data_IF_234234910970
#
_entry.id   IF_234234910970
#
_cell.length_a   1.000
_cell.length_b   1.000
_cell.length_c   1.000
_cell.angle_alpha   90.00
_cell.angle_beta   90.00
_cell.angle_gamma   90.00
#
_symmetry.space_group_name_H-M   'P 1'
#
loop_
_entity.id
_entity.type
_entity.pdbx_description
1 polymer ?
#
# COMPACT_ATOMS: atom_id res chain seq x y z
N UNK A 1 31.07 -1.66 20.40
CA UNK A 1 30.86 -0.93 18.77
C UNK A 1 29.62 -1.29 18.23
N UNK A 2 28.80 0.26 17.84
CA UNK A 2 27.60 0.17 17.42
C UNK A 2 27.64 0.53 15.94
N UNK A 3 27.61 -0.82 15.10
CA UNK A 3 27.20 -0.30 13.84
C UNK A 3 26.34 0.80 13.01
N UNK A 4 26.67 1.85 12.94
CA UNK A 4 25.95 2.94 12.27
C UNK A 4 25.87 2.50 10.50
N UNK A 5 25.11 2.16 10.01
CA UNK A 5 24.38 2.09 8.50
C UNK A 5 23.80 3.75 8.27
N UNK A 6 24.19 4.85 8.07
CA UNK A 6 23.69 5.83 8.10
C UNK A 6 23.51 5.65 6.51
N UNK A 7 22.41 5.89 5.78
CA UNK A 7 22.21 6.35 3.87
C UNK A 7 22.75 7.38 4.16
N UNK A 8 23.83 8.06 3.57
CA UNK A 8 24.46 9.39 3.72
C UNK A 8 23.60 9.19 2.02
N UNK A 9 22.72 9.76 1.79
CA UNK A 9 22.18 10.53 0.32
C UNK A 9 22.62 11.93 -0.04
N UNK A 10 23.84 11.83 -0.74
CA UNK A 10 25.11 13.07 -1.36
C UNK A 10 23.25 13.98 -2.51
N UNK A 11 23.41 15.16 -1.67
CA UNK A 11 22.81 16.40 -2.52
C UNK A 11 23.78 16.37 -3.50
N UNK A 12 23.73 16.58 -4.67
CA UNK A 12 24.25 16.81 -6.01
C UNK A 12 23.21 17.78 -6.35
N UNK A 13 23.65 19.13 -6.45
CA UNK A 13 23.26 20.02 -7.64
C UNK A 13 23.34 19.67 -8.56
N UNK A 14 22.23 19.50 -9.60
CA UNK A 14 22.58 19.32 -11.14
C UNK A 14 22.09 20.85 -11.41
N UNK A 15 23.23 21.28 -12.41
CA UNK A 15 23.05 22.56 -12.99
C UNK A 15 22.70 21.78 -14.87
N UNK A 16 21.37 22.60 -15.36
CA UNK A 16 20.71 22.09 -16.69
C UNK A 16 21.77 22.04 -17.62
N UNK A 17 23.07 21.23 -17.86
CA UNK A 17 23.82 20.87 -18.92
C UNK A 17 22.83 20.01 -20.14
N UNK A 18 22.81 19.55 -21.47
CA UNK A 18 22.15 18.93 -21.84
C UNK A 18 22.96 18.22 -21.90
N UNK A 19 21.79 16.71 -21.74
CA UNK A 19 21.97 15.50 -21.54
C UNK A 19 22.51 14.68 -22.90
N UNK A 20 24.21 14.51 -22.53
CA UNK A 20 24.43 13.51 -23.77
C UNK A 20 23.98 12.10 -23.21
N UNK A 21 23.38 11.53 -24.05
CA UNK A 21 23.20 10.18 -24.04
C UNK A 21 23.94 9.25 -24.20
N UNK A 22 24.08 8.39 -23.01
CA UNK A 22 24.79 6.78 -22.88
C UNK A 22 24.12 6.23 -24.06
N UNK A 23 24.99 5.54 -24.84
CA UNK A 23 24.70 4.87 -25.72
C UNK A 23 23.84 3.29 -25.10
N UNK A 24 23.04 3.01 -24.41
CA UNK A 24 21.85 2.14 -24.32
C UNK A 24 20.44 2.38 -24.25
N UNK A 25 20.33 3.73 -23.71
CA UNK A 25 18.87 4.52 -23.65
C UNK A 25 18.67 5.12 -25.32
N UNK A 26 17.71 5.02 -25.69
CA UNK A 26 17.39 5.27 -27.12
C UNK A 26 16.80 6.79 -26.96
N UNK A 27 17.04 7.62 -28.22
CA UNK A 27 17.10 9.13 -28.25
C UNK A 27 16.23 9.49 -27.69
N UNK A 28 15.89 10.50 -27.13
CA UNK A 28 14.79 10.81 -26.38
C UNK A 28 13.83 11.39 -27.98
N UNK A 29 12.40 11.39 -27.78
CA UNK A 29 11.80 11.19 -29.10
C UNK A 29 10.99 12.58 -28.46
N UNK A 30 11.51 14.10 -28.99
CA UNK A 30 10.87 15.36 -28.64
C UNK A 30 9.33 15.65 -29.22
N UNK A 31 9.13 14.59 -30.70
CA UNK A 31 8.11 14.65 -31.12
C UNK A 31 7.33 14.01 -30.29
N UNK A 32 7.16 12.98 -29.90
CA UNK A 32 6.13 12.02 -28.94
C UNK A 32 5.76 12.87 -27.96
N UNK A 33 7.41 13.66 -27.29
CA UNK A 33 6.86 14.27 -25.75
C UNK A 33 6.02 15.46 -25.67
N UNK A 34 6.10 16.37 -27.26
CA UNK A 34 5.61 17.19 -27.51
C UNK A 34 3.86 16.85 -27.99
N UNK A 35 3.90 15.84 -28.52
CA UNK A 35 2.43 15.11 -28.84
C UNK A 35 1.29 14.66 -27.45
N UNK A 36 2.50 14.31 -25.98
CA UNK A 36 2.01 13.50 -25.15
C UNK A 36 1.36 15.22 -24.45
N UNK A 37 2.22 15.94 -24.59
CA UNK A 37 2.11 17.66 -23.80
C UNK A 37 0.71 17.89 -24.84
N UNK A 38 0.69 18.13 -25.89
CA UNK A 38 -0.56 18.67 -26.68
C UNK A 38 -2.00 17.56 -26.01
N UNK A 39 -1.67 16.48 -26.48
CA UNK A 39 -2.88 15.46 -26.19
C UNK A 39 -3.61 15.37 -24.56
N UNK A 40 -2.72 15.79 -23.57
CA UNK A 40 -3.11 16.38 -21.88
C UNK A 40 -3.79 17.60 -22.11
N UNK A 41 -3.58 18.24 -22.68
CA UNK A 41 -3.96 20.06 -22.74
C UNK A 41 -5.46 19.46 -23.17
N UNK A 42 -5.47 18.88 -24.92
CA UNK A 42 -6.54 18.94 -24.92
C UNK A 42 -7.78 18.29 -24.53
N UNK A 43 -7.11 17.11 -23.73
CA UNK A 43 -8.22 16.81 -22.54
C UNK A 43 -8.39 17.27 -21.45
N UNK A 44 -7.63 17.63 -21.08
CA UNK A 44 -7.54 18.66 -19.59
C UNK A 44 -9.04 19.99 -19.96
N UNK A 45 -8.91 20.63 -21.45
CA UNK A 45 -9.61 21.32 -21.70
C UNK A 45 -10.92 20.76 -22.05
N UNK A 46 -11.20 19.49 -22.59
CA UNK A 46 -12.57 19.00 -23.00
C UNK A 46 -13.01 18.89 -21.34
N UNK A 47 -12.60 18.24 -20.74
CA UNK A 47 -12.82 17.99 -19.43
C UNK A 47 -12.89 19.37 -18.20
N UNK A 48 -12.85 20.16 -18.68
CA UNK A 48 -13.55 21.56 -18.63
C UNK A 48 -12.80 22.10 -16.99
N UNK A 49 -11.31 22.10 -16.92
CA UNK A 49 -9.94 22.06 -16.13
C UNK A 49 -9.74 23.81 -16.60
N UNK A 50 -9.61 24.40 -15.56
CA UNK A 50 -8.96 25.23 -15.20
C UNK A 50 -7.73 25.82 -16.50
N UNK A 51 -7.92 26.68 -17.47
CA UNK A 51 -6.71 27.45 -17.83
C UNK A 51 -5.36 27.39 -16.89
N UNK A 52 -5.80 28.25 -15.78
CA UNK A 52 -4.08 28.49 -14.77
C UNK A 52 -4.04 27.01 -14.12
N UNK A 53 -4.45 26.02 -14.33
CA UNK A 53 -4.12 24.78 -14.12
C UNK A 53 -3.77 23.61 -14.66
N UNK A 54 -3.91 23.93 -16.12
CA UNK A 54 -3.07 23.07 -17.55
C UNK A 54 -2.19 23.66 -17.57
N UNK A 55 -2.10 25.13 -17.77
CA UNK A 55 -1.11 26.08 -18.05
C UNK A 55 0.19 25.38 -16.70
N UNK A 56 -0.30 25.42 -15.44
CA UNK A 56 1.03 25.37 -14.39
C UNK A 56 1.36 23.81 -14.82
N UNK A 57 0.50 22.89 -15.15
CA UNK A 57 0.78 21.61 -15.21
C UNK A 57 1.75 21.39 -16.01
N UNK A 58 1.76 22.52 -17.55
CA UNK A 58 2.80 21.78 -18.70
C UNK A 58 3.99 23.10 -19.16
N UNK A 59 3.75 23.90 -17.69
CA UNK A 59 4.98 25.33 -17.91
C UNK A 59 6.16 24.63 -17.94
N UNK A 60 6.53 23.63 -17.26
CA UNK A 60 8.37 23.19 -17.58
C UNK A 60 7.70 21.80 -17.17
N UNK A 61 7.59 20.71 -17.86
CA UNK A 61 7.45 19.44 -17.63
C UNK A 61 8.82 19.00 -18.18
N UNK A 62 9.31 18.08 -16.63
CA UNK A 62 10.22 17.52 -16.69
C UNK A 62 10.60 15.97 -16.95
N UNK A 63 11.20 15.43 -18.23
CA UNK A 63 11.14 13.99 -18.28
C UNK A 63 12.04 13.88 -17.24
N UNK A 64 11.76 12.51 -16.30
CA UNK A 64 12.21 12.29 -15.04
C UNK A 64 12.94 10.14 -15.24
N UNK A 65 13.79 10.09 -15.84
CA UNK A 65 14.48 8.67 -16.00
C UNK A 65 14.39 7.48 -15.09
N UNK A 66 14.79 8.20 -13.55
CA UNK A 66 14.48 7.38 -12.65
C UNK A 66 13.01 6.62 -12.05
N UNK A 67 12.22 7.62 -12.48
CA UNK A 67 10.74 7.27 -12.04
C UNK A 67 10.28 5.92 -13.53
N UNK A 68 10.41 6.15 -14.42
CA UNK A 68 10.51 4.85 -16.04
C UNK A 68 11.76 3.66 -15.33
N UNK A 69 13.07 3.76 -15.09
CA UNK A 69 14.08 2.96 -14.54
C UNK A 69 12.99 2.21 -13.31
N UNK A 70 12.25 2.48 -12.94
CA UNK A 70 11.30 2.45 -10.74
C UNK A 70 10.72 1.74 -11.19
N UNK A 71 9.74 1.89 -12.66
CA UNK A 71 8.22 1.22 -12.94
C UNK A 71 8.74 0.02 -13.72
N UNK A 72 9.98 -0.19 -14.45
CA UNK A 72 10.71 -1.41 -14.93
C UNK A 72 11.26 -2.53 -14.17
N UNK A 73 11.67 -1.92 -12.81
CA UNK A 73 12.57 -2.59 -12.40
C UNK A 73 11.25 -2.54 -10.66
N UNK A 74 10.03 -3.17 -10.80
CA UNK A 74 9.35 -3.76 -9.74
C UNK A 74 9.64 -4.57 -9.60
N UNK A 75 11.33 -5.18 -8.95
CA UNK A 75 11.27 -6.46 -8.65
C UNK A 75 10.41 -6.65 -7.05
N UNK A 76 9.94 -7.58 -7.17
CA UNK A 76 8.90 -8.07 -6.20
C UNK A 76 10.41 -8.76 -5.30
N UNK A 77 11.03 -7.96 -4.27
CA UNK A 77 11.53 -8.49 -2.70
C UNK A 77 10.68 -9.68 -2.64
N UNK A 78 10.94 -11.05 -2.84
CA UNK A 78 10.03 -11.90 -2.40
C UNK A 78 10.38 -12.06 -0.89
N UNK A 79 10.15 -11.51 -0.31
CA UNK A 79 10.23 -11.43 1.10
C UNK A 79 9.45 -12.83 1.90
N UNK A 80 9.98 -13.48 2.42
CA UNK A 80 8.93 -14.26 3.51
C UNK A 80 8.25 -13.48 4.34
N UNK A 81 7.63 -14.10 4.93
CA UNK A 81 6.52 -13.23 5.68
C UNK A 81 6.59 -13.00 6.82
N UNK A 82 7.54 -13.93 7.31
CA UNK A 82 8.36 -13.73 8.76
C UNK A 82 8.94 -12.04 8.32
N UNK A 83 9.76 -12.11 7.68
CA UNK A 83 11.09 -11.30 6.67
C UNK A 83 10.07 -9.79 6.86
N UNK A 84 8.56 -9.72 5.93
CA UNK A 84 8.16 -8.89 5.78
C UNK A 84 7.44 -8.08 7.05
N UNK A 85 7.04 -9.16 8.19
CA UNK A 85 5.90 -8.49 9.00
C UNK A 85 7.54 -7.92 10.30
N UNK A 86 8.25 -8.62 9.94
CA UNK A 86 9.36 -7.80 10.93
C UNK A 86 9.79 -6.31 10.30
N UNK A 87 9.59 -6.24 9.21
CA UNK A 87 10.06 -4.85 8.83
C UNK A 87 8.84 -3.91 8.84
N UNK A 88 8.05 -4.58 8.68
CA UNK A 88 6.67 -3.62 8.83
C UNK A 88 5.91 -3.22 9.92
N UNK A 89 5.48 -4.24 11.17
CA UNK A 89 5.23 -4.56 12.20
C UNK A 89 6.52 -4.39 13.39
N UNK A 90 6.97 -3.41 13.20
CA UNK A 90 8.22 -3.36 14.27
C UNK A 90 7.64 -2.39 15.24
N UNK A 91 8.57 -2.11 15.94
CA UNK A 91 8.08 -2.09 17.70
C UNK A 91 8.05 -0.41 17.06
N UNK A 92 8.90 0.84 16.37
CA UNK A 92 9.06 1.69 16.33
C UNK A 92 7.67 2.34 15.73
N UNK A 93 7.03 1.68 14.34
CA UNK A 93 5.81 2.11 14.14
C UNK A 93 4.48 1.56 15.00
N UNK A 94 4.88 0.38 15.81
CA UNK A 94 3.48 0.78 16.87
C UNK A 94 3.64 1.63 17.98
N UNK A 95 4.49 2.08 18.84
CA UNK A 95 4.68 3.16 19.37
C UNK A 95 4.07 4.17 18.58
N UNK A 96 4.63 4.68 17.39
CA UNK A 96 4.59 5.67 16.82
C UNK A 96 2.57 5.77 16.58
N UNK A 97 2.16 4.75 16.33
CA UNK A 97 0.78 4.35 16.19
C UNK A 97 0.02 4.61 17.66
N UNK A 98 0.15 4.40 18.62
CA UNK A 98 -0.04 4.55 20.19
C UNK A 98 0.11 5.86 20.64
N UNK A 99 1.59 6.50 19.61
CA UNK A 99 1.16 8.30 19.84
C UNK A 99 0.32 9.07 19.46
N UNK A 100 -0.19 8.34 18.02
CA UNK A 100 -1.32 8.90 17.00
C UNK A 100 -2.36 8.43 17.52
N UNK A 101 -2.79 7.74 18.29
CA UNK A 101 -4.19 7.55 18.70
C UNK A 101 -4.06 8.29 19.93
N UNK A 102 -3.17 9.26 20.72
CA UNK A 102 -3.47 9.74 22.11
C UNK A 102 -3.76 11.11 20.98
N UNK A 103 -2.75 11.40 20.10
CA UNK A 103 -2.98 12.69 19.26
C UNK A 103 -4.10 13.25 18.76
N UNK A 104 -4.90 12.46 18.34
CA UNK A 104 -5.99 12.04 17.57
C UNK A 104 -6.96 11.96 17.62
N UNK A 105 -7.75 11.74 18.82
CA UNK A 105 -8.41 10.24 19.36
C UNK A 105 -10.01 11.11 19.45
N UNK A 106 -10.37 12.50 19.21
CA UNK A 106 -11.73 12.56 18.63
C UNK A 106 -11.68 12.61 17.55
N UNK A 107 -10.69 12.83 16.40
CA UNK A 107 -10.68 12.49 15.07
C UNK A 107 -11.05 11.25 14.47
N UNK A 108 -10.06 10.43 15.21
CA UNK A 108 -10.12 8.79 14.83
C UNK A 108 -11.77 8.42 15.06
N UNK A 109 -12.38 9.08 16.22
CA UNK A 109 -13.41 8.11 16.74
C UNK A 109 -14.88 9.22 15.78
N UNK A 110 -14.48 9.97 15.14
CA UNK A 110 -15.70 10.97 14.09
C UNK A 110 -15.20 9.55 13.16
N UNK A 111 -14.09 9.27 12.42
CA UNK A 111 -13.95 8.46 11.33
C UNK A 111 -15.00 7.34 11.51
N UNK A 112 -14.09 6.61 12.64
CA UNK A 112 -15.59 5.64 13.25
C UNK A 112 -16.39 5.56 13.22
N UNK A 113 -17.24 6.41 13.87
CA UNK A 113 -18.83 7.05 13.95
C UNK A 113 -18.97 6.59 12.79
N UNK A 114 -18.78 7.82 11.78
CA UNK A 114 -18.59 8.12 10.29
C UNK A 114 -19.02 6.90 9.36
N UNK A 115 -18.20 6.09 8.98
CA UNK A 115 -17.49 4.95 8.55
C UNK A 115 -17.50 3.38 8.66
N UNK A 116 -17.78 3.27 10.42
CA UNK A 116 -17.79 2.33 10.60
C UNK A 116 -16.53 1.37 10.87
N UNK A 117 -15.24 2.02 10.69
CA UNK A 117 -14.14 1.81 10.26
C UNK A 117 -13.48 2.13 11.85
N UNK A 118 -12.80 0.66 12.60
CA UNK A 118 -11.80 1.11 14.20
C UNK A 118 -10.87 1.92 13.85
N UNK A 119 -10.66 2.20 14.81
CA UNK A 119 -9.68 3.61 15.00
C UNK A 119 -8.70 3.02 14.68
N UNK A 120 -8.26 1.98 15.43
CA UNK A 120 -7.02 0.93 15.36
C UNK A 120 -6.72 0.16 13.84
N UNK A 121 -7.67 0.55 12.73
CA UNK A 121 -7.77 0.24 11.74
C UNK A 121 -7.42 1.31 10.68
N UNK A 122 -7.51 2.53 11.51
CA UNK A 122 -7.27 3.30 10.20
C UNK A 122 -5.97 3.89 10.45
N UNK A 123 -5.36 3.68 11.86
CA UNK A 123 -3.80 3.98 12.09
C UNK A 123 -2.97 2.85 11.22
N UNK A 124 -3.56 1.60 11.54
CA UNK A 124 -2.60 0.38 10.78
C UNK A 124 -2.21 0.81 9.75
N UNK A 125 -3.47 0.81 8.60
CA UNK A 125 -3.27 1.61 7.26
C UNK A 125 -1.98 2.98 7.48
N UNK A 126 -2.39 3.97 8.28
CA UNK A 126 -1.89 5.11 8.14
C UNK A 126 -0.62 4.70 8.29
N UNK A 127 0.11 3.78 9.06
CA UNK A 127 1.58 3.57 9.58
C UNK A 127 2.60 2.85 8.82
N UNK A 128 1.22 1.60 7.82
CA UNK A 128 1.64 0.59 6.69
C UNK A 128 2.27 1.48 5.30
N UNK A 129 1.01 2.71 5.23
CA UNK A 129 1.07 3.89 3.91
C UNK A 129 2.54 4.77 4.11
N UNK A 130 2.69 5.37 5.10
CA UNK A 130 3.57 6.45 5.07
C UNK A 130 4.37 6.96 6.49
N UNK A 131 4.45 5.89 7.33
CA UNK A 131 4.71 5.79 8.92
C UNK A 131 3.92 7.31 9.51
N UNK A 132 3.02 7.25 9.69
CA UNK A 132 2.00 8.56 9.86
C UNK A 132 2.63 9.76 9.59
N UNK A 133 2.92 9.97 8.45
CA UNK A 133 2.89 10.94 7.23
C UNK A 133 4.57 11.64 7.60
N UNK A 134 5.99 10.56 7.99
CA UNK A 134 6.91 10.84 7.99
C UNK A 134 7.16 10.68 7.10
N UNK A 135 7.57 9.50 5.87
CA UNK A 135 7.59 9.43 4.97
C UNK A 135 7.52 10.32 3.76
N UNK A 136 8.27 11.43 3.42
CA UNK A 136 7.53 12.59 2.39
C UNK A 136 7.69 11.95 1.02
N UNK A 137 7.52 12.15 0.61
CA UNK A 137 7.02 11.59 -1.28
C UNK A 137 8.10 12.77 -1.68
N UNK A 138 8.73 12.26 -2.86
CA UNK A 138 10.20 13.06 -3.72
C UNK A 138 9.42 13.76 -5.12
N UNK A 139 8.37 12.96 -5.77
CA UNK A 139 8.82 13.29 -7.03
C UNK A 139 7.55 14.23 -7.47
N UNK A 140 7.65 15.02 -7.83
CA UNK A 140 6.70 16.29 -8.34
C UNK A 140 5.65 15.52 -9.20
N UNK A 141 4.48 14.85 -8.58
CA UNK A 141 3.74 13.60 -9.67
C UNK A 141 3.34 14.34 -11.27
N UNK A 142 3.05 15.40 -11.51
CA UNK A 142 3.18 16.02 -13.07
C UNK A 142 3.82 15.52 -13.40
N UNK A 143 5.87 15.69 -13.19
CA UNK A 143 6.82 14.97 -14.19
C UNK A 143 6.68 13.36 -13.89
N UNK A 144 6.12 12.92 -12.91
CA UNK A 144 6.19 11.26 -12.71
C UNK A 144 5.41 10.74 -13.98
N UNK A 145 4.16 11.60 -13.78
CA UNK A 145 3.03 10.62 -14.75
C UNK A 145 3.45 11.25 -16.31
N UNK A 146 4.38 12.00 -16.79
CA UNK A 146 4.39 12.89 -17.82
C UNK A 146 5.34 11.48 -18.28
N UNK A 147 6.34 11.64 -17.41
CA UNK A 147 7.33 10.53 -17.69
C UNK A 147 7.25 8.88 -18.37
N UNK A 148 5.70 8.44 -17.33
CA UNK A 148 4.85 7.79 -17.37
C UNK A 148 4.55 7.69 -18.65
N UNK A 149 3.73 8.38 -18.72
CA UNK A 149 2.76 8.55 -20.33
C UNK A 149 4.13 8.31 -21.66
N UNK A 150 5.15 8.89 -21.35
CA UNK A 150 6.42 8.76 -22.39
C UNK A 150 6.69 7.16 -22.52
N UNK A 151 6.89 6.45 -21.50
CA UNK A 151 8.05 5.40 -21.87
C UNK A 151 6.01 4.55 -22.59
N UNK A 152 5.05 4.42 -22.75
CA UNK A 152 4.07 4.01 -23.15
C UNK A 152 3.25 2.98 -22.81
N UNK A 153 4.25 2.37 -21.82
CA UNK A 153 3.78 0.97 -21.10
C UNK A 153 2.59 1.22 -20.71
N UNK A 154 1.99 1.91 -20.21
CA UNK A 154 0.64 2.28 -19.38
C UNK A 154 0.16 3.98 -19.54
N UNK A 155 0.51 3.86 -21.05
CA UNK A 155 0.21 5.25 -20.88
C UNK A 155 -1.40 5.97 -20.58
N UNK A 156 -2.58 5.35 -21.00
CA UNK A 156 -3.45 5.34 -20.85
C UNK A 156 -3.72 5.65 -19.59
N UNK A 157 -3.71 4.47 -18.45
CA UNK A 157 -3.78 4.50 -17.32
C UNK A 157 -3.04 6.11 -16.25
N UNK A 158 -1.89 5.98 -16.71
CA UNK A 158 -1.08 7.74 -16.54
C UNK A 158 -1.75 8.88 -16.78
N UNK A 159 -2.05 8.46 -18.07
CA UNK A 159 -2.92 9.86 -18.64
C UNK A 159 -3.94 9.79 -17.35
N UNK A 160 -4.79 9.11 -17.31
CA UNK A 160 -5.45 9.24 -16.33
C UNK A 160 -5.56 9.54 -14.73
N UNK A 161 -4.55 9.22 -14.21
CA UNK A 161 -4.05 9.57 -12.91
C UNK A 161 -3.73 11.46 -13.52
N UNK A 162 -2.99 11.55 -14.39
CA UNK A 162 -2.61 12.98 -14.55
C UNK A 162 -4.17 14.03 -14.74
N UNK A 163 -4.96 13.81 -15.05
CA UNK A 163 -6.24 14.71 -15.46
C UNK A 163 -6.80 14.74 -13.85
N UNK A 164 -7.15 13.22 -13.39
CA UNK A 164 -7.69 12.92 -11.74
C UNK A 164 -7.18 14.52 -11.35
N UNK A 165 -5.58 13.80 -11.00
CA UNK A 165 -4.66 14.86 -10.40
C UNK A 165 -4.95 16.71 -10.93
N UNK A 166 -4.91 16.75 -11.64
CA UNK A 166 -5.42 18.34 -12.18
C UNK A 166 -6.85 18.80 -11.98
N UNK A 167 -7.90 18.00 -12.06
CA UNK A 167 -8.95 17.67 -11.20
C UNK A 167 -9.08 18.18 -10.12
N UNK A 168 -8.50 17.34 -8.90
CA UNK A 168 -8.35 17.87 -7.45
C UNK A 168 -7.62 18.67 -7.58
N UNK A 169 -6.93 19.11 -8.41
CA UNK A 169 -5.95 20.76 -7.51
C UNK A 169 -6.83 21.94 -7.96
N UNK A 170 -7.83 21.64 -8.99
CA UNK A 170 -8.70 22.66 -9.87
C UNK A 170 -9.63 22.99 -8.79
N UNK A 171 -10.63 21.82 -8.40
CA UNK A 171 -11.61 22.31 -7.83
C UNK A 171 -11.26 22.32 -5.94
N UNK A 172 -9.95 21.62 -5.90
CA UNK A 172 -9.72 22.10 -4.33
C UNK A 172 -8.67 23.02 -4.18
N UNK A 173 -8.46 24.26 -5.18
CA UNK A 173 -7.78 25.30 -5.10
C UNK A 173 -5.94 24.94 -4.84
N UNK A 174 -5.37 23.62 -5.17
CA UNK A 174 -3.92 23.39 -4.37
C UNK A 174 -3.14 23.67 -5.53
N UNK A 175 -1.86 23.88 -5.43
CA UNK A 175 -0.83 24.59 -6.31
C UNK A 175 -0.61 22.95 -6.80
N UNK A 176 -0.66 22.51 -8.27
CA UNK A 176 -0.23 21.57 -8.51
C UNK A 176 1.46 21.09 -8.83
N UNK A 177 2.12 22.35 -8.80
CA UNK A 177 3.33 22.26 -8.51
C UNK A 177 4.11 21.65 -7.63
N UNK A 178 3.01 21.79 -6.54
CA UNK A 178 3.49 21.46 -5.19
C UNK A 178 2.96 20.01 -4.97
N UNK A 179 2.42 19.24 -5.26
CA UNK A 179 2.26 17.84 -5.11
C UNK A 179 3.23 17.28 -5.43
N UNK A 180 3.68 16.36 -4.31
CA UNK A 180 4.28 14.98 -4.15
C UNK A 180 4.13 14.35 -4.14
N UNK A 181 4.53 12.70 -4.72
CA UNK A 181 4.23 11.82 -4.31
C UNK A 181 5.38 10.78 -4.71
N UNK A 182 5.02 9.73 -4.59
CA UNK A 182 5.94 8.13 -4.80
C UNK A 182 5.72 8.54 -6.48
N UNK A 183 6.90 7.64 -7.28
CA UNK A 183 7.27 7.23 -8.55
C UNK A 183 5.98 7.35 -9.13
N UNK A 184 5.22 6.06 -8.49
CA UNK A 184 4.21 5.72 -9.64
C UNK A 184 2.57 6.43 -9.18
N UNK A 185 2.96 7.62 -8.33
CA UNK A 185 1.85 8.53 -8.30
C UNK A 185 0.60 8.49 -6.70
N UNK A 186 1.02 7.58 -5.93
CA UNK A 186 0.68 7.53 -4.22
C UNK A 186 1.34 8.73 -3.92
N UNK A 187 -0.06 9.26 -3.32
CA UNK A 187 0.40 10.78 -2.47
C UNK A 187 -0.61 10.61 -1.03
N UNK A 188 -0.12 11.39 -0.13
CA UNK A 188 -0.22 12.00 1.45
C UNK A 188 0.12 10.71 1.99
N UNK A 189 -1.01 10.83 3.26
CA UNK A 189 -0.48 10.20 4.58
C UNK A 189 -1.08 8.63 3.99
N UNK A 190 -2.27 8.39 3.39
CA UNK A 190 -2.63 7.04 3.01
C UNK A 190 -2.38 6.37 1.42
N UNK A 191 -1.08 6.92 0.94
CA UNK A 191 -1.24 7.05 -0.49
C UNK A 191 -1.98 6.79 -1.42
N UNK A 192 -3.06 7.76 -1.65
CA UNK A 192 -3.90 7.35 -2.74
C UNK A 192 -3.33 7.50 -3.70
N UNK A 193 -4.04 7.41 -5.06
CA UNK A 193 -3.55 7.68 -6.15
C UNK A 193 -4.73 8.38 -6.80
N UNK A 194 -4.49 9.31 -7.60
CA UNK A 194 -5.40 10.64 -7.88
C UNK A 194 -7.05 9.86 -8.36
N UNK A 195 -7.25 9.02 -9.26
CA UNK A 195 -8.18 8.48 -9.62
C UNK A 195 -8.93 8.21 -8.34
N UNK A 196 -8.25 7.27 -7.37
CA UNK A 196 -8.71 6.66 -6.37
C UNK A 196 -9.35 7.98 -4.91
N UNK A 197 -8.34 8.97 -5.43
CA UNK A 197 -8.78 10.46 -4.15
C UNK A 197 -10.17 10.78 -4.94
N UNK A 198 -9.93 11.09 -6.46
CA UNK A 198 -11.03 12.00 -6.95
C UNK A 198 -12.39 11.04 -6.62
N UNK A 199 -12.56 9.90 -6.56
CA UNK A 199 -13.96 8.71 -6.59
C UNK A 199 -13.92 8.62 -4.61
N UNK A 200 -12.96 8.57 -3.90
CA UNK A 200 -13.45 8.62 -2.22
C UNK A 200 -13.09 9.71 -1.67
N UNK A 201 -12.46 10.73 -1.90
CA UNK A 201 -11.83 11.66 -1.27
C UNK A 201 -13.05 12.36 -0.03
N UNK A 202 -12.87 13.10 1.03
CA UNK A 202 -13.63 13.34 1.82
C UNK A 202 -12.99 14.88 2.78
N UNK A 203 -13.83 16.16 2.62
CA UNK A 203 -13.00 17.23 3.37
C UNK A 203 -13.52 16.95 4.84
N UNK A 204 -12.53 16.31 5.47
CA UNK A 204 -12.70 15.81 6.75
C UNK A 204 -12.49 16.66 8.05
N UNK A 205 -11.76 17.75 7.60
CA UNK A 205 -11.50 19.05 8.65
C UNK A 205 -12.47 20.24 8.42
N UNK A 206 -13.65 20.44 7.30
CA UNK A 206 -14.92 21.02 7.07
C UNK A 206 -14.63 22.16 6.20
N UNK A 207 -13.16 22.55 5.88
CA UNK A 207 -12.61 23.60 4.90
C UNK A 207 -13.24 24.35 3.54
N UNK A 208 -13.70 22.80 2.97
CA UNK A 208 -14.68 22.47 1.59
C UNK A 208 -13.55 22.17 0.75
N UNK A 209 -12.34 22.04 0.95
CA UNK A 209 -11.28 21.71 0.65
C UNK A 209 -10.86 20.18 0.96
N UNK A 210 -10.27 19.40 -0.11
CA UNK A 210 -9.45 18.02 0.15
C UNK A 210 -7.87 17.91 -0.25
N UNK A 211 -7.94 18.45 0.97
CA UNK A 211 -6.21 18.59 0.92
C UNK A 211 -5.30 16.64 1.90
N UNK A 212 -5.69 15.67 1.48
CA UNK A 212 -4.84 14.89 1.97
C UNK A 212 -3.18 14.65 2.19
N UNK A 213 -2.71 15.65 1.64
CA UNK A 213 -0.92 15.63 1.89
C UNK A 213 -1.02 16.15 3.19
N UNK A 214 -1.57 17.36 3.68
CA UNK A 214 -1.34 18.81 4.29
C UNK A 214 -2.26 18.63 5.47
N UNK A 215 -3.60 17.96 5.08
CA UNK A 215 -4.75 17.85 6.04
C UNK A 215 -4.56 16.48 6.67
N UNK A 216 -4.65 16.11 7.77
CA UNK A 216 -4.75 14.32 8.62
C UNK A 216 -6.05 14.13 8.58
N UNK A 217 -7.28 15.47 8.71
CA UNK A 217 -8.62 15.14 8.68
C UNK A 217 -9.19 14.17 7.40
N UNK A 218 -8.20 15.30 6.51
CA UNK A 218 -8.92 15.10 5.63
C UNK A 218 -8.55 13.45 4.67
N UNK A 219 -7.17 12.97 4.75
CA UNK A 219 -6.64 11.74 5.09
C UNK A 219 -7.40 10.84 5.52
N UNK A 220 -7.42 11.01 6.91
CA UNK A 220 -7.91 9.88 7.45
C UNK A 220 -9.89 9.61 7.13
N UNK A 221 -10.38 10.52 6.80
CA UNK A 221 -11.53 10.69 6.67
C UNK A 221 -11.71 10.42 5.18
N UNK A 222 -10.87 10.22 4.18
CA UNK A 222 -11.03 9.98 2.69
C UNK A 222 -10.57 8.00 2.85
N UNK A 223 -9.66 7.58 3.70
CA UNK A 223 -9.18 6.60 4.07
C UNK A 223 -10.86 5.57 4.39
N UNK A 224 -11.59 6.29 5.59
CA UNK A 224 -12.15 5.58 5.94
C UNK A 224 -13.35 5.15 5.05
N UNK A 225 -13.67 6.45 4.93
CA UNK A 225 -14.96 6.46 3.18
C UNK A 225 -14.07 5.33 2.18
N UNK A 226 -13.39 4.74 1.78
CA UNK A 226 -12.67 4.16 0.94
C UNK A 226 -12.60 3.25 1.38
N UNK A 227 -12.11 2.64 2.64
CA UNK A 227 -12.57 1.08 3.59
C UNK A 227 -14.18 0.79 3.55
N UNK A 228 -15.22 1.71 3.49
CA UNK A 228 -16.38 1.63 3.66
C UNK A 228 -16.56 1.44 2.82
N UNK A 229 -16.86 2.22 1.57
CA UNK A 229 -17.33 1.37 0.31
C UNK A 229 -16.52 0.42 -0.51
N UNK A 230 -15.53 -0.14 -0.02
CA UNK A 230 -15.06 -1.34 0.03
C UNK A 230 -16.21 -2.33 0.54
N UNK A 231 -16.66 -2.42 1.41
CA UNK A 231 -17.88 -2.80 2.19
C UNK A 231 -17.29 -3.24 3.50
N UNK A 232 -16.41 -2.64 3.89
CA UNK A 232 -15.62 -2.80 5.38
C UNK A 232 -16.46 -3.22 6.27
N UNK A 233 -17.04 -4.12 7.24
CA UNK A 233 -17.78 -4.86 8.31
C UNK A 233 -17.30 -4.54 9.49
N UNK A 234 -17.19 -3.74 10.30
CA UNK A 234 -16.99 -3.36 11.75
C UNK A 234 -16.93 -4.68 12.87
N UNK A 235 -17.77 -5.59 12.55
CA UNK A 235 -18.16 -6.90 13.49
C UNK A 235 -17.50 -7.79 12.64
N UNK A 236 -16.68 -7.86 12.05
CA UNK A 236 -15.68 -8.92 11.41
C UNK A 236 -14.65 -8.45 11.35
N UNK A 237 -13.33 -9.62 11.56
CA UNK A 237 -11.77 -9.49 12.06
C UNK A 237 -11.52 -9.54 10.45
N UNK A 238 -9.98 -8.76 10.19
CA UNK A 238 -8.98 -9.10 9.31
C UNK A 238 -8.84 -10.33 9.27
N UNK A 239 -8.12 -10.82 9.69
CA UNK A 239 -7.37 -12.39 10.04
C UNK A 239 -6.97 -13.04 11.39
N UNK A 240 -7.01 -14.14 11.36
CA UNK A 240 -6.63 -14.58 13.13
C UNK A 240 -4.88 -15.36 12.56
N UNK A 241 -4.17 -15.25 13.48
CA UNK A 241 -2.67 -16.36 13.46
C UNK A 241 -3.20 -17.67 14.23
N UNK A 242 -3.08 -18.52 13.56
CA UNK A 242 -2.76 -19.62 13.89
C UNK A 242 -1.77 -20.71 13.76
N UNK A 243 -1.74 -21.89 13.92
CA UNK A 243 -0.42 -23.40 13.58
C UNK A 243 -1.47 -23.89 12.85
N UNK A 244 -0.44 -24.55 12.35
CA UNK A 244 -0.96 -25.76 11.55
C UNK A 244 -0.46 -27.48 11.70
N UNK A 245 -1.20 -28.82 11.55
CA UNK A 245 -0.01 -29.58 11.53
C UNK A 245 0.95 -29.67 10.38
N UNK A 246 2.16 -30.26 10.94
CA UNK A 246 3.27 -30.29 10.35
C UNK A 246 3.20 -30.97 9.09
N UNK A 247 2.48 -32.09 8.73
CA UNK A 247 1.79 -32.18 7.46
C UNK A 247 0.64 -31.74 6.96
N UNK A 248 0.19 -30.65 7.15
CA UNK A 248 -1.36 -30.08 6.79
C UNK A 248 -1.13 -29.65 5.11
N UNK A 249 -1.95 -29.95 4.09
CA UNK A 249 -2.03 -29.76 3.01
C UNK A 249 -1.95 -28.51 2.20
N UNK A 250 -0.28 -27.96 1.74
CA UNK A 250 -0.18 -26.73 1.46
C UNK A 250 -1.12 -26.22 0.01
N UNK A 251 -1.87 -27.17 -0.53
CA UNK A 251 -2.39 -26.25 -1.84
C UNK A 251 -3.74 -25.70 -1.21
N UNK A 252 -4.32 -25.72 0.04
CA UNK A 252 -5.40 -25.37 0.71
C UNK A 252 -4.75 -23.69 1.07
N UNK A 253 -3.92 -23.50 1.28
CA UNK A 253 -2.89 -22.02 2.08
C UNK A 253 -2.85 -21.13 1.52
N UNK A 254 -3.46 -20.62 -0.07
CA UNK A 254 -3.49 -19.79 -0.86
C UNK A 254 -4.68 -18.35 -0.20
N UNK A 255 -5.60 -18.86 0.21
CA UNK A 255 -7.25 -18.25 0.65
C UNK A 255 -8.08 -17.94 -0.07
N UNK A 256 -7.99 -18.69 -1.45
CA UNK A 256 -9.19 -18.97 -2.61
C UNK A 256 -10.00 -19.92 -1.86
N UNK A 257 -9.46 -20.89 -1.40
CA UNK A 257 -10.24 -22.19 -0.86
C UNK A 257 -10.56 -21.57 0.68
N UNK A 258 -12.10 -21.61 1.33
CA UNK A 258 -12.78 -21.00 1.83
C UNK A 258 -13.70 -22.12 2.84
N UNK A 259 -13.57 -22.52 3.97
CA UNK A 259 -14.66 -23.64 4.34
C UNK A 259 -14.69 -22.98 6.36
N UNK A 260 -15.76 -23.32 7.09
CA UNK A 260 -16.77 -22.95 8.06
C UNK A 260 -14.89 -23.26 9.04
N UNK A 261 -15.28 -22.98 10.04
CA UNK A 261 -14.13 -22.50 11.19
C UNK A 261 -14.14 -23.64 11.58
N UNK A 262 -15.20 -24.78 11.88
CA UNK A 262 -15.54 -25.83 12.24
C UNK A 262 -14.42 -26.98 11.26
N UNK A 263 -14.89 -26.77 10.00
CA UNK A 263 -13.76 -27.73 9.27
C UNK A 263 -12.52 -27.42 9.22
N UNK A 264 -12.30 -26.07 9.35
CA UNK A 264 -10.73 -26.18 9.25
C UNK A 264 -10.23 -26.48 11.20
N UNK A 265 -10.89 -26.65 12.49
CA UNK A 265 -10.89 -27.02 13.77
C UNK A 265 -10.59 -28.81 13.76
N UNK A 266 -11.46 -29.35 13.00
CA UNK A 266 -11.32 -30.75 12.25
C UNK A 266 -9.96 -30.95 11.68
N UNK A 267 -9.40 -30.32 10.73
CA UNK A 267 -8.36 -30.27 9.90
C UNK A 267 -6.79 -30.64 11.01
N UNK A 268 -7.46 -29.96 12.23
CA UNK A 268 -6.07 -29.85 13.10
C UNK A 268 -5.79 -27.94 13.31
N UNK A 269 -6.84 -27.13 13.22
CA UNK A 269 -6.32 -25.69 13.15
C UNK A 269 -6.35 -25.49 14.29
N UNK A 270 -5.05 -24.83 14.99
CA UNK A 270 -5.52 -24.35 16.70
C UNK A 270 -4.85 -22.89 16.60
N UNK A 271 -5.21 -22.25 17.51
CA UNK A 271 -4.63 -21.40 18.27
C UNK A 271 -3.46 -21.43 18.54
N UNK A 272 -2.34 -20.40 18.32
CA UNK A 272 -1.24 -20.15 18.54
C UNK A 272 -0.38 -20.94 20.29
N UNK A 273 -1.50 -20.53 20.74
CA UNK A 273 -1.24 -21.37 22.20
C UNK A 273 -1.74 -22.91 22.70
N UNK A 274 -1.89 -23.60 21.26
CA UNK A 274 -2.42 -24.88 21.23
C UNK A 274 -3.64 -25.17 21.98
N UNK A 275 -4.81 -23.59 21.53
CA UNK A 275 -6.41 -24.19 22.29
C UNK A 275 -6.83 -24.04 21.05
N UNK A 276 -8.02 -24.44 21.12
CA UNK A 276 -8.96 -24.66 19.84
C UNK A 276 -9.38 -23.30 19.56
N UNK A 277 -9.50 -23.33 17.82
CA UNK A 277 -10.59 -22.10 17.53
C UNK A 277 -11.24 -22.45 17.59
N UNK A 278 -12.38 -21.09 17.53
CA UNK A 278 -14.25 -21.70 17.35
C UNK A 278 -14.72 -22.75 16.53
N UNK A 279 -15.64 -22.72 16.71
CA UNK A 279 -16.26 -24.17 16.12
C UNK A 279 -17.73 -23.63 15.32
N UNK A 280 -17.98 -23.07 15.33
CA UNK A 280 -19.29 -22.06 14.54
C UNK A 280 -18.47 -21.74 12.96
N UNK A 281 -20.25 -21.89 12.04
CA UNK A 281 -20.46 -21.62 10.90
C UNK A 281 -19.08 -20.49 10.12
N UNK A 282 -18.73 -19.80 10.78
CA UNK A 282 -18.46 -18.56 9.97
C UNK A 282 -16.94 -19.10 9.00
N UNK A 283 -17.12 -18.15 7.66
CA UNK A 283 -16.59 -18.94 6.87
C UNK A 283 -14.86 -18.01 6.63
N UNK A 284 -13.81 -18.72 6.60
CA UNK A 284 -12.44 -17.89 6.60
C UNK A 284 -11.59 -18.88 5.78
N UNK A 285 -11.16 -18.02 4.70
CA UNK A 285 -10.12 -18.62 4.12
C UNK A 285 -8.55 -18.83 5.21
N UNK A 286 -7.50 -19.76 4.57
CA UNK A 286 -6.11 -20.12 5.32
C UNK A 286 -5.21 -19.64 3.81
N UNK A 287 -3.87 -18.39 4.83
CA UNK A 287 -3.02 -17.90 4.43
C UNK A 287 -1.54 -18.69 5.06
N UNK A 288 -0.69 -18.86 4.06
CA UNK A 288 0.46 -19.25 5.01
C UNK A 288 1.84 -18.78 3.88
N UNK A 289 2.86 -19.07 3.63
CA UNK A 289 4.00 -18.51 3.31
C UNK A 289 4.35 -20.15 2.98
N UNK A 290 3.68 -20.38 1.99
CA UNK A 290 4.15 -21.94 1.40
C UNK A 290 5.43 -22.32 0.92
N UNK A 291 6.49 -21.64 0.35
CA UNK A 291 7.28 -21.84 -0.14
C UNK A 291 8.43 -21.52 1.43
N UNK A 292 8.01 -21.07 2.39
CA UNK A 292 8.84 -21.05 3.66
C UNK A 292 8.89 -22.61 4.33
N UNK A 293 7.77 -23.31 4.39
CA UNK A 293 6.69 -24.29 4.60
C UNK A 293 7.67 -25.44 3.98
N UNK A 294 7.84 -25.23 2.44
CA UNK A 294 8.51 -26.15 2.09
C UNK A 294 9.76 -26.56 2.27
N UNK A 295 10.64 -25.54 1.83
CA UNK A 295 12.02 -25.24 2.43
C UNK A 295 12.06 -25.81 4.02
N UNK A 296 11.42 -25.34 4.76
CA UNK A 296 11.75 -25.74 6.18
C UNK A 296 11.29 -27.36 5.97
N UNK A 297 10.25 -27.84 5.05
CA UNK A 297 10.15 -29.67 5.03
C UNK A 297 11.54 -30.43 4.88
N UNK A 298 11.86 -29.58 3.47
CA UNK A 298 12.75 -29.96 2.66
C UNK A 298 14.20 -30.57 4.18
N UNK A 299 14.67 -29.40 4.94
CA UNK A 299 15.36 -28.80 5.31
C UNK A 299 15.65 -30.11 6.51
N UNK A 300 14.69 -30.23 7.09
CA UNK A 300 14.16 -31.16 8.03
C UNK A 300 14.65 -32.57 7.81
N UNK A 301 14.45 -32.97 6.66
CA UNK A 301 14.27 -34.31 5.99
C UNK A 301 15.63 -34.73 5.48
N UNK A 302 16.60 -33.37 5.56
CA UNK A 302 17.88 -33.68 5.44
C UNK A 302 18.78 -33.87 6.29
N UNK A 303 18.68 -33.14 7.21
CA UNK A 303 19.39 -33.22 8.58
C UNK A 303 18.77 -34.30 9.46
N UNK A 304 18.32 -35.24 9.27
CA UNK A 304 17.56 -36.68 10.36
C UNK A 304 17.33 -37.74 8.85
N UNK A 305 18.63 -38.59 8.47
CA UNK A 305 18.11 -39.56 7.52
C UNK A 305 17.92 -40.75 8.61
N UNK A 306 18.29 -40.98 10.35
CA UNK A 306 18.36 -41.83 10.71
C UNK A 306 17.76 -42.00 12.20
N UNK A 307 17.46 -40.80 12.21
CA UNK A 307 16.72 -40.45 13.89
C UNK A 307 15.04 -40.28 13.49
N UNK A 308 14.41 -41.61 14.06
CA UNK A 308 12.76 -41.32 13.93
C UNK A 308 12.08 -39.98 14.50
N UNK A 309 12.53 -38.97 14.93
CA UNK A 309 12.47 -37.88 15.61
C UNK A 309 13.51 -36.01 15.72
N UNK A 310 13.05 -35.61 13.90
CA UNK A 310 13.28 -34.50 14.13
C UNK A 310 11.76 -33.64 14.25
N UNK A 311 12.12 -32.57 15.43
CA UNK A 311 11.07 -32.02 15.79
C UNK A 311 10.57 -31.03 14.28
N UNK A 312 9.18 -31.51 13.53
CA UNK A 312 8.22 -31.30 12.37
C UNK A 312 8.32 -29.83 12.77
N UNK A 313 8.58 -28.62 11.66
CA UNK A 313 8.37 -27.16 12.06
C UNK A 313 6.91 -27.01 12.40
N UNK A 314 6.71 -26.25 13.52
CA UNK A 314 5.31 -25.80 13.87
C UNK A 314 4.87 -24.22 12.50
N UNK A 315 3.74 -25.29 11.63
CA UNK A 315 3.47 -24.27 10.83
C UNK A 315 2.34 -23.05 10.90
N UNK A 316 2.96 -21.61 10.90
CA UNK A 316 2.20 -20.74 11.19
C UNK A 316 1.34 -19.94 10.02
N UNK A 317 0.42 -19.82 10.58
CA UNK A 317 -0.71 -19.49 9.26
C UNK A 317 -1.67 -18.40 9.86
N UNK A 318 -2.64 -17.77 8.92
CA UNK A 318 -3.91 -16.85 9.21
C UNK A 318 -5.12 -17.46 8.69
N UNK A 319 -6.08 -17.47 9.47
CA UNK A 319 -7.82 -18.13 9.19
C UNK A 319 -7.44 -15.99 8.44
N UNK A 320 -8.49 -15.84 7.21
CA UNK A 320 -8.71 -14.98 6.78
C UNK A 320 -10.13 -14.83 6.40
N UNK A 321 -10.64 -13.69 7.48
CA UNK A 321 -11.75 -13.31 7.25
C UNK A 321 -12.41 -12.64 5.88
N UNK A 322 -13.81 -12.08 5.93
CA UNK A 322 -14.25 -11.12 4.93
C UNK A 322 -13.55 -9.88 4.73
N UNK A 323 -13.07 -9.05 5.96
CA UNK A 323 -12.41 -7.91 6.13
C UNK A 323 -10.77 -7.85 5.24
N UNK A 324 -10.16 -9.00 4.87
CA UNK A 324 -9.06 -9.45 4.54
C UNK A 324 -9.32 -8.97 2.88
N UNK A 325 -10.34 -9.77 2.45
CA UNK A 325 -10.48 -9.59 1.02
C UNK A 325 -10.55 -7.68 0.63
N UNK A 326 -11.32 -7.43 1.61
CA UNK A 326 -11.47 -5.74 1.41
C UNK A 326 -10.31 -5.00 1.34
N UNK A 327 -9.40 -5.04 2.34
CA UNK A 327 -8.13 -4.72 2.31
C UNK A 327 -7.38 -5.11 1.23
N UNK A 328 -7.49 -6.58 0.42
CA UNK A 328 -6.94 -6.32 -0.94
C UNK A 328 -7.23 -6.00 -2.09
N UNK A 329 -8.09 -5.31 -1.86
CA UNK A 329 -8.92 -4.29 -3.12
C UNK A 329 -7.96 -3.07 -2.89
N UNK A 330 -7.25 -2.29 -1.46
CA UNK A 330 -7.06 -1.70 -1.65
C UNK A 330 -5.37 -1.36 -1.85
N UNK A 331 -4.78 -2.59 -1.36
CA UNK A 331 -3.26 -3.47 -1.88
C UNK A 331 -3.48 -4.91 -2.01
N UNK A 332 -2.91 -5.34 -3.30
CA UNK A 332 -3.55 -7.02 -3.68
C UNK A 332 -2.21 -7.80 -2.85
N UNK A 333 -1.79 -7.46 -2.00
CA UNK A 333 -0.90 -8.62 -0.69
C UNK A 333 -1.16 -8.52 -0.50
N UNK A 334 -1.15 -10.36 0.48
CA UNK A 334 -1.58 -11.20 1.18
C UNK A 334 -0.43 -10.97 2.28
N UNK A 335 0.67 -10.84 2.15
CA UNK A 335 1.22 -10.31 3.43
C UNK A 335 1.46 -8.53 3.91
N UNK A 336 1.01 -8.00 2.95
CA UNK A 336 0.31 -6.61 3.27
C UNK A 336 -1.00 -6.63 3.77
N UNK A 337 -2.44 -7.40 3.69
CA UNK A 337 -3.33 -7.10 4.44
C UNK A 337 -3.14 -8.02 6.11
N UNK A 338 -2.03 -8.85 5.98
CA UNK A 338 -2.01 -9.76 7.45
C UNK A 338 -1.17 -8.56 8.40
N UNK A 339 -0.16 -7.96 7.59
CA UNK A 339 0.58 -7.00 8.03
C UNK A 339 -0.71 -5.70 8.98
N UNK A 340 -1.39 -5.36 8.25
CA UNK A 340 -2.30 -4.63 8.59
C UNK A 340 -3.29 -5.36 9.85
N UNK A 341 -3.54 -6.55 9.92
CA UNK A 341 -4.17 -6.98 10.68
C UNK A 341 -3.54 -6.95 12.13
N UNK A 342 -2.13 -7.39 12.00
CA UNK A 342 -1.11 -7.81 13.18
C UNK A 342 -0.64 -6.21 13.68
N UNK A 343 -0.52 -5.22 13.20
CA UNK A 343 -0.54 -3.91 13.13
C UNK A 343 -1.59 -3.43 13.73
N UNK A 344 -2.83 -3.82 13.43
CA UNK A 344 -3.92 -3.17 13.76
C UNK A 344 -4.30 -4.07 15.13
N UNK A 345 -3.63 -5.30 15.72
CA UNK A 345 -4.51 -5.74 16.67
C UNK A 345 -3.43 -4.93 17.83
N UNK A 346 -2.13 -4.76 17.80
CA UNK A 346 -0.74 -4.11 18.72
C UNK A 346 -1.35 -2.72 18.68
N UNK A 347 -2.65 -1.90 18.23
CA UNK A 347 -3.11 -0.94 18.32
C UNK A 347 -4.20 -0.95 18.85
N UNK A 348 -4.69 -1.86 19.74
CA UNK A 348 -6.02 -1.55 20.41
C UNK A 348 -5.84 -1.41 21.40
#
# INVERSE_FOLDING_TARGET
MPFNSAFRIIFAMIFALPVIARADEGVFDMARWESILGGVRTRATSENISQEVIDDTLRAPVFVPSVVKSDKNQSEFKLSLEQYLNRTVNQNRIQNGKKMAVRYPTMLGRVENAFGVPSHVILAFWGMESNYGEVKSRHKLTNAFLSLMYDGRREKFFTNQLIALMKIADKNHLDINNIRGSWAGAMGHFQFIPTTLAQYGVDGNGDNSIDIINSVGDAMFSAGNYLNKLGWNPNERIARRVILPADFDTSLLKGDVKKPLSQWASMGVLNPDGSPIPTNDMVAGLVADVAAIESARENAMEVSPDTDVAPMPVITAYLTYPNFYRIKKWNNSNWYAIAIAELSDKLK
#
